data_IF_098788110340
#
_entry.id   IF_098788110340
#
_cell.length_a   1.000
_cell.length_b   1.000
_cell.length_c   1.000
_cell.angle_alpha   90.00
_cell.angle_beta   90.00
_cell.angle_gamma   90.00
#
_symmetry.space_group_name_H-M   'P 1'
#
loop_
_entity.id
_entity.type
_entity.pdbx_description
1 polymer ?
#
# COMPACT_ATOMS: atom_id res chain seq x y z
N UNK A 1 13.44 -3.92 0.99
CA UNK A 1 13.44 -2.21 0.64
C UNK A 1 12.39 -1.57 1.41
N UNK A 2 12.19 -2.19 2.74
CA UNK A 2 11.58 -2.38 3.49
C UNK A 2 11.61 -0.56 4.39
N UNK A 3 9.99 -0.30 4.55
CA UNK A 3 10.56 1.20 4.73
C UNK A 3 9.94 2.41 4.23
N UNK A 4 10.98 2.05 2.99
CA UNK A 4 11.70 3.31 2.49
C UNK A 4 10.51 3.94 1.27
N UNK A 5 9.36 3.46 1.39
CA UNK A 5 8.18 4.46 0.22
C UNK A 5 8.27 4.76 -0.90
N UNK A 6 9.70 4.23 -1.87
CA UNK A 6 10.12 4.20 -2.79
C UNK A 6 9.88 3.68 -4.00
N UNK A 7 9.61 2.51 -3.84
CA UNK A 7 8.32 1.51 -4.71
C UNK A 7 9.18 0.33 -4.30
N UNK A 8 8.12 -1.07 -4.46
CA UNK A 8 8.56 -2.32 -4.49
C UNK A 8 9.77 -2.53 -5.28
N UNK A 9 10.54 -3.88 -5.01
CA UNK A 9 11.79 -4.23 -5.58
C UNK A 9 11.52 -5.68 -6.88
N UNK A 10 10.83 -4.31 -7.79
CA UNK A 10 10.53 -5.42 -9.11
C UNK A 10 11.40 -6.21 -9.88
N UNK A 11 12.79 -6.12 -9.71
CA UNK A 11 13.27 -6.78 -10.02
C UNK A 11 13.26 -8.80 -9.42
N UNK A 12 13.79 -8.28 -7.66
CA UNK A 12 13.90 -9.35 -6.95
C UNK A 12 12.45 -10.46 -6.94
N UNK A 13 10.98 -9.66 -6.88
CA UNK A 13 9.75 -9.99 -7.63
C UNK A 13 9.85 -11.22 -8.57
N UNK A 14 10.68 -10.81 -9.85
CA UNK A 14 10.58 -11.30 -11.35
C UNK A 14 11.73 -12.56 -11.32
N UNK A 15 12.52 -12.30 -10.23
CA UNK A 15 13.71 -13.30 -10.10
C UNK A 15 12.89 -14.54 -9.55
N UNK A 16 12.58 -14.39 -8.35
CA UNK A 16 11.53 -15.02 -7.58
C UNK A 16 10.32 -15.94 -8.47
N UNK A 17 9.65 -15.52 -8.50
CA UNK A 17 8.35 -15.44 -9.48
C UNK A 17 9.19 -16.59 -10.66
N UNK A 18 10.29 -16.45 -11.38
CA UNK A 18 10.52 -17.10 -12.28
C UNK A 18 11.07 -18.93 -11.83
N UNK A 19 11.50 -18.72 -10.69
CA UNK A 19 11.86 -19.96 -10.13
C UNK A 19 10.74 -20.80 -9.38
N UNK A 20 9.50 -20.26 -8.83
CA UNK A 20 8.52 -21.09 -8.67
C UNK A 20 7.92 -21.79 -9.33
N UNK A 21 6.73 -22.67 -9.58
CA UNK A 21 6.21 -23.20 -10.27
C UNK A 21 4.80 -23.24 -9.89
N UNK A 22 4.51 -22.79 -8.42
CA UNK A 22 2.99 -23.78 -7.69
C UNK A 22 2.79 -22.17 -6.70
N UNK A 23 3.64 -22.05 -6.22
CA UNK A 23 3.55 -20.90 -5.31
C UNK A 23 2.90 -19.46 -5.48
N UNK A 24 2.61 -18.22 -4.84
CA UNK A 24 2.02 -17.22 -4.62
C UNK A 24 3.13 -16.28 -4.09
N UNK A 25 3.00 -14.96 -4.66
CA UNK A 25 4.11 -14.18 -3.91
C UNK A 25 3.20 -12.84 -3.74
N UNK A 26 3.26 -12.62 -2.19
CA UNK A 26 3.14 -11.32 -1.49
C UNK A 26 3.79 -10.80 -1.49
N UNK A 27 3.49 -9.35 -2.20
CA UNK A 27 5.09 -8.13 -2.07
C UNK A 27 4.64 -7.47 -0.81
N UNK A 28 6.08 -7.39 -0.35
CA UNK A 28 5.91 -6.22 0.93
C UNK A 28 7.03 -5.18 0.94
N UNK A 29 6.72 -4.46 1.04
CA UNK A 29 7.34 -3.20 1.44
C UNK A 29 7.90 -2.31 0.29
N UNK A 30 7.86 -1.42 0.67
CA UNK A 30 8.47 -0.24 -0.59
C UNK A 30 7.00 0.39 -1.09
N UNK A 31 5.84 0.06 -0.56
CA UNK A 31 5.06 0.48 -1.44
C UNK A 31 4.21 2.23 -0.91
N UNK A 32 4.61 3.38 -1.47
CA UNK A 32 4.57 4.54 -1.04
C UNK A 32 2.85 4.73 -1.30
N UNK A 33 2.71 4.62 -2.64
CA UNK A 33 1.19 5.27 -3.47
C UNK A 33 0.76 4.27 -4.14
N UNK A 34 -0.27 4.76 -5.13
CA UNK A 34 -1.07 3.88 -6.00
C UNK A 34 -0.80 3.76 -6.99
N UNK A 35 0.22 4.40 -8.08
CA UNK A 35 1.17 4.02 -8.88
C UNK A 35 1.83 2.48 -8.70
N UNK A 36 2.50 2.65 -7.39
CA UNK A 36 3.27 1.66 -7.22
C UNK A 36 2.49 0.04 -7.39
N UNK A 37 1.10 0.20 -6.89
CA UNK A 37 0.13 -0.84 -6.83
C UNK A 37 -0.11 -1.07 -8.66
N UNK A 38 -0.29 0.21 -9.61
CA UNK A 38 -0.44 0.00 -11.34
C UNK A 38 0.75 -0.51 -11.26
N UNK A 39 1.87 -0.47 -10.98
CA UNK A 39 3.25 -1.27 -11.38
C UNK A 39 3.25 -2.82 -10.97
N UNK A 40 2.81 -2.97 -9.97
CA UNK A 40 3.11 -4.10 -9.16
C UNK A 40 2.33 -5.17 -10.13
N UNK A 41 0.86 -4.47 -10.80
CA UNK A 41 -0.01 -5.33 -12.16
C UNK A 41 1.25 -6.07 -13.16
N UNK A 42 1.93 -5.77 -13.86
CA UNK A 42 3.22 -5.91 -14.15
C UNK A 42 3.86 -7.49 -14.02
N UNK A 43 3.94 -7.42 -12.44
CA UNK A 43 4.39 -8.91 -11.88
C UNK A 43 3.36 -10.66 -12.03
N UNK A 44 2.36 -9.80 -12.51
CA UNK A 44 1.11 -10.81 -12.13
C UNK A 44 1.53 -12.19 -13.31
N UNK A 45 1.80 -12.00 -13.90
CA UNK A 45 2.86 -13.49 -14.82
C UNK A 45 3.93 -13.84 -14.04
N UNK A 46 4.37 -13.34 -13.10
CA UNK A 46 5.37 -13.90 -12.24
C UNK A 46 4.67 -13.95 -10.71
N UNK A 47 3.68 -14.48 -10.72
CA UNK A 47 2.73 -15.05 -9.48
C UNK A 47 2.88 -14.07 -8.61
N UNK A 48 3.01 -12.43 -8.75
CA UNK A 48 2.80 -11.74 -7.66
C UNK A 48 1.17 -11.40 -7.63
N UNK A 49 0.52 -11.81 -6.73
CA UNK A 49 -1.00 -11.58 -6.52
C UNK A 49 -1.54 -11.04 -5.40
N UNK A 50 -0.67 -10.38 -4.19
CA UNK A 50 -0.89 -9.54 -3.57
C UNK A 50 -0.10 -8.87 -2.94
N UNK A 51 -0.33 -7.93 -2.02
CA UNK A 51 0.74 -6.64 -1.60
C UNK A 51 0.08 -6.55 0.16
N UNK A 52 0.92 -6.21 0.75
CA UNK A 52 0.92 -5.60 1.93
C UNK A 52 1.34 -4.46 1.91
N UNK A 53 0.12 -3.48 2.31
CA UNK A 53 0.39 -2.11 2.59
C UNK A 53 0.51 -1.54 3.97
N UNK A 54 1.47 -0.79 4.48
CA UNK A 54 1.63 -0.89 5.92
C UNK A 54 1.97 0.94 5.93
N UNK A 55 2.99 1.52 6.33
CA UNK A 55 3.33 2.96 6.09
C UNK A 55 2.34 3.89 5.46
N UNK A 56 2.15 3.54 4.04
CA UNK A 56 1.25 4.66 3.67
C UNK A 56 0.03 4.52 3.78
N UNK A 57 -0.88 3.27 4.19
CA UNK A 57 -1.69 3.41 5.03
C UNK A 57 -1.98 4.57 5.58
N UNK A 58 -1.43 4.33 7.03
CA UNK A 58 -1.41 5.33 8.07
C UNK A 58 -1.04 7.14 8.01
N UNK A 59 0.16 7.01 6.95
CA UNK A 59 0.40 8.45 6.27
C UNK A 59 -0.30 8.95 4.95
N UNK A 60 -1.99 8.26 5.14
CA UNK A 60 -2.91 8.79 4.36
C UNK A 60 -2.03 9.05 2.74
N UNK A 61 -1.28 8.37 2.06
CA UNK A 61 -1.05 8.31 1.07
C UNK A 61 -1.81 7.90 0.13
N UNK A 62 -2.46 6.84 0.85
CA UNK A 62 -3.67 6.29 -0.07
C UNK A 62 -4.70 7.34 0.97
N UNK A 63 -5.87 7.76 -0.07
CA UNK A 63 -7.27 8.36 0.73
C UNK A 63 -8.12 7.48 0.99
N UNK A 64 -7.98 5.82 1.50
CA UNK A 64 -8.78 4.98 2.35
C UNK A 64 -8.96 5.44 3.65
N UNK A 65 -7.82 5.81 4.65
CA UNK A 65 -8.14 6.22 5.86
C UNK A 65 -8.80 7.73 6.19
N UNK A 66 -8.94 8.61 5.09
CA UNK A 66 -9.48 9.98 4.59
C UNK A 66 -10.82 9.36 4.80
N UNK A 67 -11.40 8.55 4.33
CA UNK A 67 -12.98 8.19 3.51
C UNK A 67 -13.64 7.55 4.88
N UNK A 68 -12.45 6.76 5.39
CA UNK A 68 -13.35 6.34 7.17
C UNK A 68 -13.57 7.53 8.29
N UNK A 69 -12.15 8.22 8.31
CA UNK A 69 -12.83 9.72 8.99
C UNK A 69 -13.79 10.34 8.59
N UNK A 70 -14.23 10.41 7.34
CA UNK A 70 -15.39 10.96 6.64
C UNK A 70 -16.50 10.11 6.96
N UNK A 71 -16.96 9.24 6.91
CA UNK A 71 -17.85 8.81 7.11
C UNK A 71 -17.85 7.54 8.13
N UNK A 72 -17.27 7.67 9.16
CA UNK A 72 -17.37 6.68 10.68
C UNK A 72 -16.56 7.57 11.72
N UNK A 73 -16.83 9.03 11.78
CA UNK A 73 -16.15 9.56 12.82
C UNK A 73 -16.14 9.10 14.17
N UNK A 74 -17.44 8.65 14.37
CA UNK A 74 -17.73 8.26 15.95
C UNK A 74 -17.26 7.27 16.27
N UNK A 75 -17.32 5.94 14.95
CA UNK A 75 -16.79 4.48 15.37
C UNK A 75 -15.26 4.67 15.52
N UNK A 76 -14.44 4.99 14.94
CA UNK A 76 -13.02 5.01 14.81
C UNK A 76 -12.22 6.19 15.31
N UNK A 77 -11.68 5.79 15.96
CA UNK A 77 -10.33 6.94 16.72
C UNK A 77 -8.93 6.77 15.67
N UNK A 78 -9.25 7.61 14.65
CA UNK A 78 -7.64 7.58 13.75
C UNK A 78 -7.06 8.11 14.39
N UNK A 79 -7.08 8.91 15.73
CA UNK A 79 -5.58 9.81 15.92
C UNK A 79 -4.29 8.90 17.10
N UNK A 80 -5.12 8.12 17.16
CA UNK A 80 -4.05 6.68 17.54
C UNK A 80 -3.87 5.94 17.12
N UNK A 81 -3.93 6.09 15.27
CA UNK A 81 -3.59 4.84 14.95
C UNK A 81 -3.09 5.50 12.99
N UNK A 82 -2.79 7.04 13.50
CA UNK A 82 -2.89 7.76 12.21
C UNK A 82 -2.02 9.08 12.68
N UNK A 83 -0.96 8.77 11.87
CA UNK A 83 0.35 10.04 11.94
C UNK A 83 -0.05 11.09 10.79
N UNK A 84 -1.03 10.58 9.80
CA UNK A 84 -1.44 11.78 8.86
C UNK A 84 -2.56 12.55 9.24
N UNK A 85 -1.74 14.16 9.36
CA UNK A 85 -2.70 15.09 9.41
C UNK A 85 -3.91 15.47 8.57
N UNK A 86 -5.17 14.97 9.57
CA UNK A 86 -6.47 15.14 8.84
C UNK A 86 -6.36 17.29 8.62
N UNK A 87 -6.05 17.13 7.01
CA UNK A 87 -6.22 18.62 6.49
C UNK A 87 -7.71 18.80 6.71
N UNK A 88 -8.23 19.64 7.15
CA UNK A 88 -9.54 20.16 7.04
C UNK A 88 -10.29 19.61 5.47
N UNK A 89 -11.14 19.11 5.68
CA UNK A 89 -11.88 18.88 3.77
C UNK A 89 -12.70 20.43 3.75
N UNK A 90 -12.71 20.23 2.26
CA UNK A 90 -13.25 21.63 1.64
C UNK A 90 -14.26 22.35 2.80
N UNK A 91 -13.69 23.92 3.04
CA UNK A 91 -14.55 24.09 3.43
C UNK A 91 -16.16 24.33 2.68
N UNK A 92 -17.44 24.27 2.97
CA UNK A 92 -18.94 24.51 2.39
C UNK A 92 -18.65 25.75 2.50
#
# INVERSE_FOLDING_TARGET
RDGTMEGPNMEAYREMGSELKKAKITASGGIGNHHHLIKLNELSDFRVDSVIVGRALYENTFPCQQFWCWNMKDEIDLSCFSTATLKKGPSS
#
